data_IF_914635850453
#
_entry.id   IF_914635850453
#
_cell.length_a   1.000
_cell.length_b   1.000
_cell.length_c   1.000
_cell.angle_alpha   90.00
_cell.angle_beta   90.00
_cell.angle_gamma   90.00
#
_symmetry.space_group_name_H-M   'P 1'
#
loop_
_entity.id
_entity.type
_entity.pdbx_description
1 polymer ?
#
# COMPACT_ATOMS: atom_id res chain seq x y z
N UNK A 1 21.20 11.24 -11.07
CA UNK A 1 20.55 10.42 -10.96
C UNK A 1 21.22 9.62 -10.24
N UNK A 2 20.96 9.82 -8.63
CA UNK A 2 21.67 8.62 -8.00
C UNK A 2 20.85 7.50 -7.83
N UNK A 3 21.61 6.55 -7.90
CA UNK A 3 20.75 5.09 -7.57
C UNK A 3 20.28 4.49 -6.89
N UNK A 4 19.23 5.16 -5.85
CA UNK A 4 19.15 4.73 -4.61
C UNK A 4 18.55 2.47 -4.89
N UNK A 5 19.66 2.54 -4.23
CA UNK A 5 20.57 0.86 -3.81
C UNK A 5 19.67 0.53 -2.45
N UNK A 6 18.60 0.57 -2.56
CA UNK A 6 18.32 0.28 -1.33
C UNK A 6 18.50 -1.38 -0.95
N UNK A 7 19.85 -2.09 -0.06
CA UNK A 7 20.23 -3.20 0.11
C UNK A 7 18.84 -3.42 1.25
N UNK A 8 18.75 -4.66 1.61
CA UNK A 8 17.60 -5.02 2.38
C UNK A 8 18.22 -5.83 2.78
N UNK A 9 17.89 -5.55 4.43
CA UNK A 9 18.47 -6.38 5.67
C UNK A 9 18.08 -7.78 5.06
N UNK A 10 19.06 -8.89 5.53
CA UNK A 10 18.49 -10.35 5.30
C UNK A 10 18.06 -10.52 6.78
N UNK A 11 16.32 -9.95 6.52
CA UNK A 11 15.58 -10.45 7.83
C UNK A 11 13.87 -10.15 7.42
N UNK A 12 13.91 -8.83 6.51
CA UNK A 12 12.85 -7.93 6.31
C UNK A 12 12.55 -8.81 4.77
N UNK A 13 12.46 -9.63 3.99
CA UNK A 13 11.52 -10.52 3.14
C UNK A 13 12.15 -11.90 4.50
N UNK A 14 10.76 -12.82 4.68
CA UNK A 14 10.67 -14.10 5.33
C UNK A 14 10.34 -14.69 3.43
N UNK A 15 11.72 -14.89 3.35
CA UNK A 15 11.93 -15.62 2.23
C UNK A 15 11.59 -17.13 3.02
N UNK A 16 11.05 -18.13 1.46
CA UNK A 16 11.03 -19.64 1.97
C UNK A 16 12.23 -20.26 1.89
N UNK A 17 13.40 -19.32 1.25
CA UNK A 17 14.60 -19.58 0.77
C UNK A 17 15.26 -18.85 1.94
N UNK A 18 15.85 -19.72 2.68
CA UNK A 18 16.69 -18.99 3.89
C UNK A 18 18.38 -18.87 3.49
N UNK A 19 18.77 -17.28 3.36
CA UNK A 19 19.97 -17.02 3.34
C UNK A 19 19.97 -16.09 2.37
N UNK A 20 18.94 -15.72 1.42
CA UNK A 20 19.03 -15.38 -0.20
C UNK A 20 18.62 -13.75 0.08
N UNK A 21 19.55 -12.65 -0.43
CA UNK A 21 19.44 -11.49 -0.31
C UNK A 21 18.60 -10.86 -1.71
N UNK A 22 16.88 -10.79 -1.25
CA UNK A 22 16.13 -10.59 -2.54
C UNK A 22 15.55 -9.16 -2.54
N UNK A 23 16.07 -8.12 -3.78
CA UNK A 23 16.23 -6.84 -4.01
C UNK A 23 15.35 -6.16 -4.68
N UNK A 24 13.88 -6.54 -4.59
CA UNK A 24 12.87 -6.60 -5.29
C UNK A 24 12.85 -4.92 -5.97
N UNK A 25 13.32 -4.13 -5.02
CA UNK A 25 13.47 -2.83 -6.02
C UNK A 25 15.06 -2.54 -6.26
N UNK A 26 15.64 -3.27 -6.71
CA UNK A 26 17.10 -2.94 -7.77
C UNK A 26 16.99 -1.97 -8.69
N UNK A 27 16.04 -1.97 -9.41
CA UNK A 27 15.73 -1.56 -10.64
C UNK A 27 14.58 -0.87 -11.13
N UNK A 28 14.05 -0.63 -9.87
CA UNK A 28 12.67 0.22 -9.52
C UNK A 28 12.98 1.35 -10.06
N UNK A 29 11.56 2.73 -10.82
CA UNK A 29 11.51 3.43 -10.87
C UNK A 29 10.62 4.00 -9.64
N UNK A 30 10.96 4.37 -8.68
CA UNK A 30 10.18 5.28 -7.30
C UNK A 30 10.37 6.88 -7.84
N UNK A 31 8.68 7.15 -7.74
CA UNK A 31 8.21 8.81 -7.69
C UNK A 31 7.59 9.12 -6.87
N UNK A 32 7.59 10.48 -6.43
CA UNK A 32 6.01 11.05 -6.07
C UNK A 32 4.90 12.10 -6.79
N UNK A 33 4.14 11.14 -7.02
CA UNK A 33 3.23 11.47 -7.81
C UNK A 33 1.60 11.69 -7.77
N UNK A 34 0.80 12.40 -8.51
CA UNK A 34 -0.71 12.74 -7.92
C UNK A 34 -1.26 11.46 -8.70
N UNK A 35 -2.10 10.81 -7.89
CA UNK A 35 -3.09 9.59 -8.70
C UNK A 35 -4.58 9.72 -8.37
N UNK A 36 -5.62 9.62 -9.27
CA UNK A 36 -6.85 9.41 -8.74
C UNK A 36 -7.20 8.07 -7.96
N UNK A 37 -7.51 8.88 -6.36
CA UNK A 37 -7.62 6.86 -5.67
C UNK A 37 -8.40 5.80 -6.18
N UNK A 38 -9.76 5.93 -7.01
CA UNK A 38 -10.42 5.02 -7.94
C UNK A 38 -10.27 4.48 -8.49
N UNK A 39 -8.71 4.82 -9.43
CA UNK A 39 -8.06 4.39 -10.57
C UNK A 39 -6.53 3.06 -9.18
N UNK A 40 -6.96 3.21 -8.20
CA UNK A 40 -6.09 2.43 -7.22
C UNK A 40 -6.46 0.91 -6.79
N UNK A 41 -6.04 -0.09 -6.62
CA UNK A 41 -6.34 -1.04 -6.20
C UNK A 41 -6.25 -1.40 -4.79
N UNK A 42 -7.24 -1.74 -4.21
CA UNK A 42 -6.74 -1.83 -2.67
C UNK A 42 -6.26 -3.33 -2.17
N UNK A 43 -5.08 -4.00 -1.88
CA UNK A 43 -4.75 -5.12 -1.24
C UNK A 43 -5.49 -5.15 0.25
N UNK A 44 -6.05 -4.76 0.68
CA UNK A 44 -7.14 -5.06 1.93
C UNK A 44 -8.40 -5.04 1.31
N UNK A 45 -9.18 -5.88 2.40
CA UNK A 45 -10.81 -5.62 1.86
C UNK A 45 -11.66 -5.18 2.92
N UNK A 46 -10.59 -4.82 4.30
CA UNK A 46 -11.12 -4.25 5.10
C UNK A 46 -10.30 -2.61 5.46
N UNK A 47 -11.24 -1.67 5.98
CA UNK A 47 -11.06 -0.48 6.56
C UNK A 47 -11.71 -0.38 8.13
N UNK A 48 -10.40 0.10 9.42
CA UNK A 48 -11.77 -0.07 10.44
C UNK A 48 -12.15 1.73 10.38
N UNK A 49 -13.47 1.51 11.20
CA UNK A 49 -13.87 2.70 11.36
C UNK A 49 -13.10 3.96 12.44
N UNK A 50 -12.41 3.66 13.49
CA UNK A 50 -12.02 4.24 14.42
C UNK A 50 -11.00 4.58 13.66
N UNK A 51 -9.93 3.87 12.71
CA UNK A 51 -8.72 4.15 12.14
C UNK A 51 -9.01 5.61 11.32
N UNK A 52 -10.07 5.26 10.21
CA UNK A 52 -10.74 6.55 9.44
C UNK A 52 -10.74 7.58 10.41
N UNK A 53 -11.66 7.70 11.11
CA UNK A 53 -12.03 8.64 11.95
C UNK A 53 -10.45 9.58 12.70
N UNK A 54 -9.79 8.34 12.97
CA UNK A 54 -8.83 9.01 13.56
C UNK A 54 -7.71 9.82 12.25
N UNK A 55 -7.79 9.67 11.35
CA UNK A 55 -7.12 10.11 10.14
C UNK A 55 -8.11 10.84 9.18
N UNK A 56 -8.87 11.03 10.00
CA UNK A 56 -9.69 12.24 9.40
C UNK A 56 -9.49 13.85 10.51
N UNK A 57 -9.42 13.24 11.75
CA UNK A 57 -8.93 14.27 12.87
C UNK A 57 -7.89 14.60 12.65
N UNK A 58 -6.88 13.91 12.42
CA UNK A 58 -5.26 14.09 11.96
C UNK A 58 -5.23 15.62 10.72
N UNK A 59 -6.25 14.86 10.15
CA UNK A 59 -6.41 15.75 8.37
C UNK A 59 -6.87 17.12 8.62
N UNK A 60 -7.67 17.08 9.73
CA UNK A 60 -7.82 18.28 10.12
C UNK A 60 -7.42 19.21 10.55
N UNK A 61 -6.84 18.76 11.55
CA UNK A 61 -5.72 19.36 12.98
C UNK A 61 -4.31 19.78 12.38
N UNK A 62 -3.80 18.97 10.93
CA UNK A 62 -2.54 19.42 10.38
C UNK A 62 -3.18 20.29 9.39
N UNK A 63 -4.15 20.54 8.81
CA UNK A 63 -4.92 21.15 7.88
C UNK A 63 -5.11 22.71 8.51
N UNK A 64 -5.66 23.10 9.52
CA UNK A 64 -5.94 23.94 10.16
C UNK A 64 -4.69 24.94 10.97
N UNK A 65 -4.03 23.99 11.50
CA UNK A 65 -3.17 24.21 12.17
C UNK A 65 -1.54 24.80 11.76
N UNK A 66 -1.57 24.08 10.35
CA UNK A 66 0.01 24.19 10.00
C UNK A 66 -0.65 24.21 8.23
N UNK A 67 -1.26 24.06 7.21
CA UNK A 67 -2.22 24.02 6.08
C UNK A 67 -1.24 23.17 5.09
N UNK A 68 -1.26 21.88 6.27
CA UNK A 68 -1.06 21.08 5.48
C UNK A 68 -1.81 19.68 5.38
N UNK A 69 -2.25 19.15 3.95
CA UNK A 69 -3.44 18.59 3.49
C UNK A 69 -2.30 16.64 3.46
N UNK A 70 -2.91 16.22 4.56
CA UNK A 70 -2.36 14.95 4.52
C UNK A 70 -2.38 13.79 3.12
N UNK A 71 -3.27 14.43 2.43
CA UNK A 71 -3.96 13.74 0.92
C UNK A 71 -2.28 14.10 0.12
N UNK A 72 -2.24 15.31 0.29
CA UNK A 72 -1.07 16.06 -1.20
C UNK A 72 0.38 16.01 -0.27
N UNK A 73 0.96 14.81 0.67
CA UNK A 73 1.81 14.85 1.02
C UNK A 73 3.09 14.52 0.29
N UNK A 74 4.34 15.84 -0.07
CA UNK A 74 5.60 15.62 -0.59
C UNK A 74 6.44 14.95 -0.17
N UNK A 75 6.33 14.84 1.43
CA UNK A 75 7.48 14.48 1.59
C UNK A 75 6.81 13.42 3.48
N UNK A 76 7.88 12.74 4.11
CA UNK A 76 7.43 12.21 5.34
C UNK A 76 7.06 13.18 6.40
N UNK A 77 6.06 13.18 7.17
CA UNK A 77 5.98 14.11 8.17
C UNK A 77 6.18 13.19 9.71
N UNK A 78 7.07 13.66 10.35
CA UNK A 78 7.22 13.32 12.00
C UNK A 78 7.02 13.89 12.68
N UNK A 79 5.34 12.83 13.22
CA UNK A 79 4.55 13.52 14.10
C UNK A 79 4.90 12.77 15.75
N UNK A 80 4.23 13.99 16.62
CA UNK A 80 4.48 13.74 18.10
C UNK A 80 3.05 13.72 18.90
N UNK A 81 3.14 12.63 19.40
CA UNK A 81 1.45 12.80 20.16
C UNK A 81 1.63 13.35 21.57
N UNK A 82 0.80 13.70 22.40
CA UNK A 82 0.68 14.22 23.67
C UNK A 82 1.28 13.21 24.72
N UNK A 83 2.04 11.92 24.52
CA UNK A 83 2.77 11.45 25.37
C UNK A 83 4.43 11.34 24.85
N UNK A 84 4.72 12.23 23.77
CA UNK A 84 6.16 12.46 23.33
C UNK A 84 6.24 11.01 22.35
N UNK A 85 5.31 10.17 21.81
CA UNK A 85 5.22 9.32 21.16
C UNK A 85 4.99 10.06 19.73
N UNK A 86 6.70 9.26 18.99
CA UNK A 86 6.73 9.83 17.77
C UNK A 86 6.32 8.86 16.52
N UNK A 87 5.53 9.46 15.45
CA UNK A 87 5.55 8.28 14.32
C UNK A 87 5.33 9.15 12.88
N UNK A 88 5.95 8.70 11.88
CA UNK A 88 5.87 8.92 10.85
C UNK A 88 4.80 8.40 10.14
N UNK A 89 4.56 10.20 9.06
CA UNK A 89 3.29 9.29 8.40
C UNK A 89 4.07 9.97 6.87
N UNK A 90 3.95 9.30 5.89
CA UNK A 90 4.53 9.00 4.15
C UNK A 90 3.48 9.09 3.76
N UNK A 91 3.75 9.78 2.28
CA UNK A 91 2.84 9.39 1.10
C UNK A 91 2.10 7.89 0.91
N UNK A 92 1.16 7.26 0.89
CA UNK A 92 0.65 6.13 0.60
C UNK A 92 1.72 5.78 -0.40
N UNK A 93 1.67 4.25 -0.41
CA UNK A 93 2.55 3.01 -2.21
C UNK A 93 1.78 3.07 -2.19
N UNK A 94 2.41 2.95 -3.68
CA UNK A 94 1.29 2.08 -4.88
C UNK A 94 2.71 1.14 -5.82
N UNK A 95 2.19 0.16 -6.04
CA UNK A 95 3.07 -0.85 -7.31
C UNK A 95 2.82 -0.69 -7.92
N UNK A 96 3.35 -1.05 -9.11
CA UNK A 96 2.64 -0.79 -10.46
C UNK A 96 3.22 -2.52 -10.96
N UNK A 97 2.17 -3.08 -11.02
CA UNK A 97 2.56 -4.97 -10.89
C UNK A 97 2.11 -5.22 -12.29
N UNK A 98 2.44 -6.54 -12.47
CA UNK A 98 2.31 -6.76 -13.90
C UNK A 98 1.46 -8.33 -13.16
N UNK A 99 -0.23 -8.29 -13.94
CA UNK A 99 -1.04 -9.69 -13.56
C UNK A 99 -1.36 -10.11 -14.89
N UNK A 100 -1.88 -11.70 -14.69
CA UNK A 100 -2.36 -12.49 -15.64
C UNK A 100 -3.82 -12.25 -15.47
N UNK A 101 -4.32 -11.78 -16.01
CA UNK A 101 -6.11 -11.93 -16.16
C UNK A 101 -6.62 -12.50 -17.31
N UNK A 102 -7.73 -13.42 -16.95
CA UNK A 102 -8.33 -14.23 -17.57
C UNK A 102 -9.99 -13.02 -18.38
N UNK A 103 -10.08 -12.76 -19.77
CA UNK A 103 -10.87 -12.59 -20.27
C UNK A 103 -12.25 -13.27 -19.80
N UNK A 104 -13.01 -12.22 -19.19
CA UNK A 104 -13.96 -12.84 -18.80
C UNK A 104 -15.14 -12.27 -19.46
N UNK A 105 -16.15 -12.92 -20.37
CA UNK A 105 -17.12 -12.06 -21.33
C UNK A 105 -17.81 -11.84 -20.32
N UNK A 106 -18.53 -10.32 -20.93
CA UNK A 106 -19.39 -9.72 -20.38
C UNK A 106 -20.55 -9.78 -21.57
N UNK A 107 -22.26 -9.72 -20.87
CA UNK A 107 -23.54 -9.76 -21.64
C UNK A 107 -23.06 -8.67 -23.24
N UNK A 108 -23.42 -9.74 -24.46
CA UNK A 108 -22.72 -8.32 -25.45
C UNK A 108 -21.57 -8.34 -25.96
N UNK A 109 -20.76 -8.75 -25.34
CA UNK A 109 -18.94 -8.90 -25.75
C UNK A 109 -18.79 -9.91 -26.40
N UNK A 110 -18.33 -9.51 -27.74
CA UNK A 110 -17.06 -10.30 -28.39
C UNK A 110 -16.44 -11.75 -27.39
N UNK A 111 -16.86 -12.75 -28.30
CA UNK A 111 -16.09 -13.83 -27.39
C UNK A 111 -15.04 -14.08 -27.72
N UNK A 112 -13.94 -14.14 -26.55
CA UNK A 112 -12.55 -14.59 -26.41
C UNK A 112 -12.25 -15.48 -25.38
N UNK A 113 -12.51 -16.77 -25.18
CA UNK A 113 -12.25 -17.85 -24.67
C UNK A 113 -11.04 -17.95 -24.35
N UNK A 114 -10.73 -18.16 -23.31
CA UNK A 114 -9.25 -18.43 -22.79
C UNK A 114 -8.26 -17.82 -22.95
N UNK A 115 -8.54 -16.51 -23.68
CA UNK A 115 -7.52 -15.34 -23.70
C UNK A 115 -7.23 -14.64 -22.61
N UNK A 116 -5.61 -15.02 -22.27
CA UNK A 116 -5.11 -14.17 -21.13
C UNK A 116 -3.97 -13.21 -21.66
N UNK A 117 -4.34 -11.77 -20.73
CA UNK A 117 -3.71 -11.12 -21.46
C UNK A 117 -3.01 -10.06 -20.15
N UNK A 118 -1.60 -9.32 -20.31
CA UNK A 118 -0.97 -9.06 -18.69
C UNK A 118 -1.62 -7.85 -18.92
N UNK A 119 -1.75 -7.48 -17.99
CA UNK A 119 -1.71 -5.82 -17.19
C UNK A 119 -1.35 -5.08 -16.47
N UNK A 120 -0.87 -3.80 -16.33
CA UNK A 120 -0.28 -3.61 -15.19
C UNK A 120 -1.14 -2.65 -14.46
N UNK A 121 -1.25 -3.67 -13.13
CA UNK A 121 -2.10 -3.15 -11.94
C UNK A 121 -1.89 -2.27 -10.89
N UNK A 122 -2.18 -0.62 -11.04
CA UNK A 122 -1.52 -0.46 -9.65
C UNK A 122 -2.41 -0.80 -8.09
N UNK A 123 -1.34 -1.59 -7.38
CA UNK A 123 -1.58 -1.72 -5.90
C UNK A 123 -1.49 -1.12 -5.06
N UNK A 124 -2.51 -0.55 -4.22
CA UNK A 124 -2.62 -0.06 -3.07
C UNK A 124 -1.58 -1.06 -1.84
N UNK A 125 -1.00 -0.49 -1.32
CA UNK A 125 0.08 -1.34 -0.52
C UNK A 125 0.09 -1.35 0.80
N UNK A 126 0.04 0.31 1.20
CA UNK A 126 -0.35 1.17 2.27
C UNK A 126 -1.40 2.23 2.17
N UNK A 127 -1.67 2.60 3.47
CA UNK A 127 -2.78 4.39 2.92
C UNK A 127 -3.85 3.85 2.68
N UNK A 128 -4.60 2.58 2.34
CA UNK A 128 -5.48 2.15 2.74
C UNK A 128 -6.91 3.49 2.95
N UNK A 129 -6.64 3.99 4.34
CA UNK A 129 -7.84 4.71 4.80
C UNK A 129 -7.44 6.10 4.09
N UNK A 130 -6.43 6.14 3.97
CA UNK A 130 -6.51 7.86 3.33
C UNK A 130 -7.23 8.07 1.96
N UNK A 131 -6.69 6.64 0.69
CA UNK A 131 -7.34 6.63 -0.24
C UNK A 131 -8.51 6.77 0.26
N UNK A 132 -9.11 5.82 0.83
CA UNK A 132 -10.65 5.99 1.27
C UNK A 132 -11.50 6.97 1.66
N UNK A 133 -10.99 7.88 2.14
CA UNK A 133 -10.71 9.05 2.90
C UNK A 133 -10.87 10.04 1.52
N UNK A 134 -10.14 10.10 0.21
CA UNK A 134 -9.99 10.83 -0.88
C UNK A 134 -10.89 10.60 -1.45
N UNK A 135 -11.94 9.18 -1.70
CA UNK A 135 -12.56 9.15 -2.42
C UNK A 135 -14.36 8.99 -1.93
N UNK A 136 -14.61 9.18 -0.91
CA UNK A 136 -15.56 9.14 0.17
C UNK A 136 -15.55 10.96 0.30
N UNK A 137 -14.79 11.47 1.05
CA UNK A 137 -15.04 12.77 1.68
C UNK A 137 -14.42 14.09 0.44
N UNK A 138 -13.61 13.73 -0.71
CA UNK A 138 -13.54 14.41 -1.66
C UNK A 138 -13.25 13.68 -3.12
N UNK A 139 -13.88 13.63 -3.60
CA UNK A 139 -14.26 12.94 -4.68
C UNK A 139 -13.25 13.23 -5.82
N UNK A 140 -13.75 14.63 -5.84
CA UNK A 140 -12.83 15.44 -6.95
C UNK A 140 -11.14 15.75 -6.73
N UNK A 141 -10.17 15.01 -5.70
CA UNK A 141 -9.09 15.62 -5.53
C UNK A 141 -8.75 14.24 -5.44
N UNK A 142 -7.22 14.53 -6.16
CA UNK A 142 -6.34 13.57 -6.06
C UNK A 142 -5.16 13.34 -5.03
N UNK A 143 -4.90 12.92 -4.59
CA UNK A 143 -3.80 12.07 -3.31
C UNK A 143 -2.44 11.83 -4.32
N UNK A 144 -1.47 12.34 -3.45
CA UNK A 144 -0.34 12.00 -3.45
C UNK A 144 0.42 10.83 -2.94
N UNK A 145 1.03 10.20 -3.77
CA UNK A 145 1.71 8.63 -3.76
C UNK A 145 2.91 8.62 -3.63
N UNK A 146 4.20 7.88 -3.17
CA UNK A 146 4.60 6.65 -3.77
C UNK A 146 4.57 5.78 -4.60
N UNK A 147 4.37 6.13 -5.69
CA UNK A 147 4.87 5.38 -7.03
C UNK A 147 6.15 4.64 -7.42
N UNK A 148 5.66 3.07 -7.72
CA UNK A 148 6.86 2.40 -7.68
C UNK A 148 6.37 1.49 -9.07
N UNK A 149 7.29 1.76 -10.01
CA UNK A 149 7.37 0.65 -11.53
C UNK A 149 8.57 0.21 -11.92
N UNK A 150 8.10 -0.61 -12.35
CA UNK A 150 9.31 -1.43 -13.02
C UNK A 150 10.04 -2.52 -12.10
N UNK A 151 9.11 -2.34 -10.97
CA UNK A 151 10.13 -3.41 -9.97
C UNK A 151 10.13 -5.15 -10.60
N UNK A 152 10.70 -5.76 -9.63
CA UNK A 152 10.60 -7.29 -9.82
C UNK A 152 9.30 -8.27 -9.45
N UNK A 153 8.46 -7.19 -9.36
CA UNK A 153 7.18 -7.69 -9.08
C UNK A 153 6.52 -9.27 -9.37
N UNK A 154 6.96 -9.47 -11.08
CA UNK A 154 6.50 -10.94 -11.44
C UNK A 154 7.40 -12.13 -10.94
N UNK A 155 8.59 -11.68 -10.48
CA UNK A 155 9.54 -12.86 -10.01
C UNK A 155 9.17 -12.90 -8.67
N UNK A 156 8.53 -11.72 -7.79
CA UNK A 156 8.78 -11.67 -6.31
C UNK A 156 6.96 -11.00 -6.04
N UNK A 157 6.34 -11.47 -6.61
CA UNK A 157 4.63 -11.00 -6.37
C UNK A 157 4.23 -10.81 -4.86
N UNK A 158 3.25 -9.57 -4.89
CA UNK A 158 3.27 -9.10 -3.92
C UNK A 158 2.38 -10.63 -2.98
N UNK A 159 2.46 -10.12 -1.59
CA UNK A 159 2.14 -11.41 -0.83
C UNK A 159 0.16 -11.40 -0.59
N UNK A 160 -0.22 -10.03 -1.72
CA UNK A 160 -2.03 -10.15 -1.59
C UNK A 160 -2.12 -9.91 -2.90
N UNK A 161 -3.76 -10.37 -3.37
CA UNK A 161 -4.22 -10.00 -4.44
C UNK A 161 -4.62 -8.77 -4.12
N UNK A 162 -4.78 -7.74 -4.92
CA UNK A 162 -5.54 -6.62 -5.94
C UNK A 162 -7.17 -6.90 -6.00
N UNK A 163 -7.73 -6.06 -5.33
CA UNK A 163 -9.24 -6.06 -4.94
C UNK A 163 -9.86 -4.90 -5.79
N UNK A 164 -11.11 -4.79 -6.04
CA UNK A 164 -11.61 -3.66 -6.01
C UNK A 164 -12.76 -2.64 -4.86
N UNK A 165 -12.25 -1.65 -5.16
CA UNK A 165 -12.60 -0.39 -3.74
C UNK A 165 -14.62 -0.83 -3.53
N UNK A 166 -15.12 -1.67 -4.29
CA UNK A 166 -16.43 -1.86 -4.03
C UNK A 166 -16.50 -3.37 -3.29
N UNK A 167 -15.62 -4.01 -3.05
CA UNK A 167 -15.25 -5.43 -2.40
C UNK A 167 -14.73 -4.85 -1.04
N UNK A 168 -14.41 -3.17 -0.75
CA UNK A 168 -13.65 -3.27 0.64
C UNK A 168 -15.02 -2.84 1.77
N UNK A 169 -15.11 -3.02 3.26
CA UNK A 169 -15.81 -2.55 3.63
C UNK A 169 -15.23 -1.81 5.25
N UNK A 170 -15.89 -0.98 6.02
CA UNK A 170 -15.61 -0.71 6.84
C UNK A 170 -16.11 -1.22 8.30
N UNK A 171 -15.32 -1.83 8.82
CA UNK A 171 -15.58 -1.85 10.09
C UNK A 171 -15.54 -1.95 11.52
N UNK A 172 -16.03 -1.97 12.11
CA UNK A 172 -15.87 -1.09 13.82
C UNK A 172 -14.55 -1.86 14.61
N UNK A 173 -14.71 -3.31 14.15
CA UNK A 173 -13.72 -4.37 14.88
C UNK A 173 -13.63 -5.50 14.19
N UNK A 174 -12.64 -6.03 14.15
CA UNK A 174 -12.18 -6.92 13.14
C UNK A 174 -12.54 -8.24 13.61
N UNK A 175 -13.14 -9.71 13.74
CA UNK A 175 -12.91 -10.79 14.63
C UNK A 175 -11.94 -11.87 14.04
N UNK A 176 -11.89 -11.73 12.45
CA UNK A 176 -10.25 -12.54 12.14
C UNK A 176 -9.55 -11.44 11.47
N UNK A 177 -8.38 -11.76 11.37
CA UNK A 177 -7.11 -11.08 10.86
C UNK A 177 -7.21 -11.70 9.46
N UNK A 178 -7.19 -12.89 9.39
CA UNK A 178 -7.14 -13.47 8.09
C UNK A 178 -8.18 -13.27 6.89
N UNK A 179 -9.37 -12.59 7.30
CA UNK A 179 -9.88 -12.16 6.60
C UNK A 179 -9.73 -10.76 6.08
N UNK A 180 -8.73 -10.14 5.96
CA UNK A 180 -7.88 -9.05 5.52
C UNK A 180 -7.54 -8.84 4.38
N UNK A 181 -7.19 -10.13 3.67
CA UNK A 181 -6.26 -9.69 2.15
C UNK A 181 -6.54 -11.49 1.78
N UNK A 182 -6.95 -11.19 0.56
CA UNK A 182 -6.93 -12.54 -0.40
C UNK A 182 -5.22 -12.79 -0.84
N UNK A 183 -5.07 -13.47 0.30
CA UNK A 183 -3.32 -13.45 0.00
C UNK A 183 -3.25 -14.84 -1.09
N UNK A 184 -1.82 -14.12 -1.04
CA UNK A 184 -1.25 -15.21 -2.70
C UNK A 184 -1.20 -16.56 -2.30
N UNK A 185 -0.05 -16.79 -1.03
CA UNK A 185 0.62 -18.04 -0.54
C UNK A 185 0.38 -18.10 1.36
N UNK A 186 0.62 -19.51 1.14
CA UNK A 186 0.66 -19.78 2.45
C UNK A 186 1.99 -20.28 2.64
N UNK A 187 2.93 -19.73 3.83
CA UNK A 187 2.43 -18.60 4.70
C UNK A 187 2.01 -17.30 3.77
N UNK A 188 1.08 -16.10 4.48
CA UNK A 188 0.70 -15.31 4.37
C UNK A 188 1.25 -13.84 3.58
N UNK A 189 2.56 -13.80 4.26
CA UNK A 189 3.66 -13.08 4.60
C UNK A 189 4.69 -13.36 4.07
N UNK A 190 4.48 -14.27 3.09
CA UNK A 190 5.93 -13.95 2.26
C UNK A 190 5.96 -13.22 1.25
N UNK A 191 7.33 -12.24 0.57
CA UNK A 191 7.19 -11.15 0.32
C UNK A 191 6.58 -10.09 0.37
N UNK A 192 6.35 -9.78 1.70
CA UNK A 192 5.53 -8.59 1.80
C UNK A 192 6.70 -7.67 2.07
N UNK A 193 6.65 -6.65 1.60
CA UNK A 193 6.77 -5.29 0.98
C UNK A 193 7.33 -4.30 2.11
N UNK A 194 9.32 -4.35 2.75
CA UNK A 194 9.45 -3.58 3.42
C UNK A 194 9.58 -2.15 3.51
N UNK A 195 8.11 -1.38 3.26
CA UNK A 195 8.30 -0.07 2.84
C UNK A 195 8.94 1.18 3.90
N UNK A 196 8.59 0.44 5.34
CA UNK A 196 9.38 1.72 6.87
C UNK A 196 10.72 1.83 6.30
N UNK A 197 11.65 0.82 5.61
CA UNK A 197 13.55 1.36 4.77
C UNK A 197 13.05 2.46 4.07
N UNK A 198 11.95 2.98 3.44
CA UNK A 198 12.01 3.84 2.14
C UNK A 198 11.14 5.14 3.02
N UNK A 199 11.25 5.16 4.60
CA UNK A 199 11.01 6.19 4.87
C UNK A 199 12.57 6.77 5.75
N UNK A 200 12.55 7.78 6.41
CA UNK A 200 13.95 8.55 6.81
C UNK A 200 14.49 7.62 7.54
N UNK A 201 16.16 7.23 7.23
CA UNK A 201 16.31 6.21 8.25
C UNK A 201 16.72 6.89 9.60
N UNK A 202 16.10 6.03 10.42
CA UNK A 202 16.82 6.64 11.94
C UNK A 202 15.48 5.98 12.94
N UNK A 203 14.13 5.40 12.36
CA UNK A 203 13.62 4.71 13.71
C UNK A 203 13.94 3.36 13.37
N UNK A 204 14.74 2.98 14.19
CA UNK A 204 14.77 1.11 14.37
C UNK A 204 13.30 0.50 14.34
N UNK A 205 13.03 -0.92 14.40
CA UNK A 205 11.87 -1.70 14.31
C UNK A 205 11.64 -1.55 15.76
N UNK A 206 10.69 -0.34 15.76
CA UNK A 206 9.77 -0.26 16.83
C UNK A 206 8.84 -1.46 17.32
N UNK A 207 9.45 -2.27 18.46
CA UNK A 207 8.62 -3.26 18.82
C UNK A 207 7.08 -3.44 18.83
N UNK A 208 6.87 -3.61 17.85
CA UNK A 208 5.21 -4.30 17.85
C UNK A 208 5.40 -5.49 18.91
N UNK A 209 4.89 -5.33 19.64
CA UNK A 209 4.33 -6.54 20.41
C UNK A 209 3.59 -7.33 19.19
N UNK A 210 3.76 -8.54 19.30
CA UNK A 210 3.03 -9.59 18.88
C UNK A 210 1.83 -9.49 19.52
N UNK A 211 0.81 -9.22 19.38
CA UNK A 211 -0.46 -9.47 19.73
C UNK A 211 -0.89 -10.54 18.95
N UNK A 212 -0.39 -12.11 19.12
CA UNK A 212 -1.29 -13.22 19.12
C UNK A 212 -2.35 -12.87 19.78
#
# INVERSE_FOLDING_TARGET
MEELCVRLPTGLLESPLQGEEICVFQDARIEVRDVWPDELNPSTLYLLAGSLARQREIRRTLLDSHGIDTLCLEECLELEDENGKRFLMTPPFVELVEELVLYAKRTGSLHYPGRKVRLQIPILHDGGHRAWMAMQDEPNKKMRVIYIARSASWEYPTYAYPNGWDEVRVYERIEDVLLKKLYRRDPPYSYLRPFRILGPSGTGPGERDAKS
#
